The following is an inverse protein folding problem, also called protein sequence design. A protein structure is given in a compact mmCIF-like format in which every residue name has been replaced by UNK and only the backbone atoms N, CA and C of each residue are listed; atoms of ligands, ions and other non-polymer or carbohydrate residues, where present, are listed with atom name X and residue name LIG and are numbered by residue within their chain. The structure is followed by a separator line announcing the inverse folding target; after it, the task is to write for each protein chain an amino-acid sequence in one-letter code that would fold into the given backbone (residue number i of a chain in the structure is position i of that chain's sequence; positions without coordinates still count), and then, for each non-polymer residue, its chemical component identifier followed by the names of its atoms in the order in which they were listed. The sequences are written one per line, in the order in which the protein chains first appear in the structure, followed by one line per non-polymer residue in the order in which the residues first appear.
data_IF_926405998463
#
_entry.id   IF_926405998463
#
_cell.length_a   1.000
_cell.length_b   1.000
_cell.length_c   1.000
_cell.angle_alpha   90.00
_cell.angle_beta   90.00
_cell.angle_gamma   90.00
#
_symmetry.space_group_name_H-M   'P 1'
#
loop_
_entity.id
_entity.type
_entity.pdbx_description
1 polymer ?
#
# COMPACT_ATOMS: atom_id res chain seq x y z
N UNK A 1 27.53 11.61 -4.80
CA UNK A 1 26.50 11.86 -5.39
C UNK A 1 24.99 11.31 -4.76
N UNK A 2 24.54 11.74 -4.31
CA UNK A 2 23.55 10.51 -3.54
C UNK A 2 22.89 10.48 -4.91
N UNK A 3 21.87 9.02 -5.64
CA UNK A 3 21.67 8.75 -6.43
C UNK A 3 19.89 9.37 -6.60
N UNK A 4 19.58 9.95 -6.89
CA UNK A 4 18.23 10.71 -7.03
C UNK A 4 17.18 9.53 -6.96
N UNK A 5 17.19 9.82 -5.31
CA UNK A 5 15.27 9.19 -5.04
C UNK A 5 14.57 9.45 -6.29
N UNK A 6 13.99 8.25 -6.86
CA UNK A 6 13.03 9.00 -7.72
C UNK A 6 11.60 9.21 -6.54
N UNK A 7 11.13 10.10 -7.21
CA UNK A 7 9.85 10.88 -6.35
C UNK A 7 8.58 9.79 -6.78
N UNK A 8 7.88 9.09 -6.16
CA UNK A 8 6.58 9.00 -5.47
C UNK A 8 5.97 9.78 -4.61
N UNK A 9 5.17 10.91 -5.61
CA UNK A 9 3.73 11.52 -4.71
C UNK A 9 3.54 10.58 -3.49
N UNK A 10 3.38 11.19 -2.34
CA UNK A 10 3.08 10.34 -1.29
C UNK A 10 1.75 11.22 -0.81
N UNK A 11 0.37 11.17 -1.08
CA UNK A 11 -0.79 11.35 -0.90
C UNK A 11 -1.40 10.13 -0.21
N UNK A 12 -2.24 10.52 0.91
CA UNK A 12 -2.96 9.48 1.43
C UNK A 12 -4.03 9.32 0.39
N UNK A 13 -4.33 7.97 0.43
CA UNK A 13 -5.95 7.37 -0.31
C UNK A 13 -6.80 6.31 0.22
N UNK A 14 -7.58 5.65 -0.12
CA UNK A 14 -8.31 4.76 0.05
C UNK A 14 -8.84 3.83 -0.86
N UNK A 15 -8.32 2.69 -0.31
CA UNK A 15 -8.60 1.00 -1.60
C UNK A 15 -10.08 0.85 -1.19
N UNK A 16 -11.01 0.21 -1.64
CA UNK A 16 -12.01 -0.55 -1.39
C UNK A 16 -11.24 -1.81 -1.66
N UNK A 17 -11.96 -2.83 -0.31
CA UNK A 17 -11.42 -3.81 -0.35
C UNK A 17 -12.21 -5.24 -0.08
N UNK A 18 -12.32 -5.85 -1.26
CA UNK A 18 -13.39 -6.80 -0.95
C UNK A 18 -12.98 -7.99 0.08
N UNK A 19 -13.21 -8.48 1.55
CA UNK A 19 -12.77 -9.28 2.53
C UNK A 19 -13.88 -10.54 2.22
N UNK A 20 -13.75 -11.31 2.80
CA UNK A 20 -14.27 -12.80 2.22
C UNK A 20 -15.89 -12.14 2.35
N UNK A 21 -16.31 -11.71 3.85
CA UNK A 21 -17.75 -11.49 4.18
C UNK A 21 -18.16 -10.35 4.02
N UNK A 22 -17.51 -9.01 3.80
CA UNK A 22 -18.01 -7.79 3.79
C UNK A 22 -16.69 -7.17 2.61
N UNK A 23 -17.06 -5.52 2.44
CA UNK A 23 -16.18 -4.71 1.68
C UNK A 23 -15.94 -3.31 2.60
N UNK A 24 -14.66 -3.22 2.63
CA UNK A 24 -14.11 -2.16 3.48
C UNK A 24 -13.83 -1.28 2.74
N UNK A 25 -13.53 0.12 3.02
CA UNK A 25 -12.30 0.98 2.96
C UNK A 25 -11.14 1.14 3.71
N UNK A 26 -10.18 0.80 3.00
CA UNK A 26 -8.92 0.44 3.80
C UNK A 26 -8.48 1.83 3.56
N UNK A 27 -7.58 2.70 4.52
CA UNK A 27 -6.73 3.85 4.29
C UNK A 27 -5.22 3.57 4.22
N UNK A 28 -4.44 3.90 2.72
CA UNK A 28 -3.05 3.99 2.89
C UNK A 28 -2.42 5.42 2.59
N UNK A 29 -1.40 5.19 3.97
CA UNK A 29 -0.87 5.98 4.36
C UNK A 29 0.50 5.89 4.29
N UNK A 30 1.30 6.66 3.45
CA UNK A 30 2.54 6.98 3.18
C UNK A 30 3.08 7.25 4.56
N UNK A 31 4.46 6.48 4.77
CA UNK A 31 5.14 6.25 5.91
C UNK A 31 6.95 7.22 5.71
N UNK A 32 7.39 6.62 4.86
CA UNK A 32 8.43 7.22 4.18
C UNK A 32 8.37 6.82 2.41
N UNK A 33 9.48 7.70 1.75
CA UNK A 33 9.42 7.81 0.48
C UNK A 33 9.42 6.08 0.18
N UNK A 34 8.46 5.28 -1.14
CA UNK A 34 8.03 4.25 -1.32
C UNK A 34 7.54 3.34 -0.37
N UNK A 35 7.04 3.58 1.15
CA UNK A 35 7.00 2.88 2.29
C UNK A 35 5.31 3.54 2.57
N UNK A 36 4.41 2.60 2.49
CA UNK A 36 3.11 2.56 2.89
C UNK A 36 2.52 1.85 3.65
N UNK A 37 1.67 2.35 4.44
CA UNK A 37 0.71 1.74 6.00
C UNK A 37 -0.80 1.19 5.59
N UNK A 38 -1.10 0.22 5.60
CA UNK A 38 -2.20 -0.11 4.94
C UNK A 38 -2.96 -0.60 6.91
N UNK A 39 -4.27 0.80 6.86
CA UNK A 39 -4.83 1.20 7.77
C UNK A 39 -6.56 0.93 7.94
N UNK A 40 -7.41 0.06 8.62
CA UNK A 40 -8.45 0.12 8.80
C UNK A 40 -9.05 0.30 10.20
N UNK A 41 -10.00 0.87 9.97
CA UNK A 41 -10.54 1.35 11.63
C UNK A 41 -9.47 1.44 12.46
N UNK A 42 -8.46 2.35 12.16
CA UNK A 42 -7.77 2.59 13.54
C UNK A 42 -6.32 1.21 13.68
N UNK A 43 -6.89 0.05 12.96
CA UNK A 43 -5.85 -1.07 12.99
C UNK A 43 -4.94 -0.98 11.68
N UNK A 44 -3.64 -1.16 11.89
CA UNK A 44 -2.60 -1.28 11.09
C UNK A 44 -2.78 -3.10 10.83
N UNK A 45 -3.28 -2.70 9.73
CA UNK A 45 -3.27 -4.43 8.41
C UNK A 45 -2.00 -4.72 8.14
N UNK A 46 -1.13 -3.97 7.70
CA UNK A 46 0.39 -4.33 7.17
C UNK A 46 1.05 -2.94 6.65
N UNK A 47 2.04 -3.07 6.39
CA UNK A 47 3.13 -2.52 5.81
C UNK A 47 3.88 -2.68 4.62
N UNK A 48 4.17 -1.77 3.57
CA UNK A 48 4.41 -2.43 2.04
C UNK A 48 5.64 -1.41 1.87
N UNK A 49 6.51 -2.00 1.50
CA UNK A 49 7.55 -1.05 0.27
C UNK A 49 7.35 -1.15 -1.01
N UNK A 50 7.86 -0.14 -1.51
CA UNK A 50 7.95 -0.23 -3.26
C UNK A 50 9.25 0.87 -4.06
N UNK A 51 9.56 0.13 -4.95
CA UNK A 51 10.97 0.62 -5.30
C UNK A 51 10.51 1.70 -5.97
N UNK A 52 11.61 2.66 -6.97
CA UNK A 52 11.10 3.83 -7.96
C UNK A 52 10.11 3.33 -9.14
N UNK A 53 9.97 1.58 -9.78
CA UNK A 53 9.59 1.76 -10.55
C UNK A 53 8.00 1.03 -10.43
N UNK A 54 7.78 1.52 -8.78
CA UNK A 54 6.54 0.78 -8.68
C UNK A 54 6.28 -0.87 -8.71
N UNK A 55 7.53 -1.42 -8.31
CA UNK A 55 7.38 -2.78 -8.09
C UNK A 55 7.77 -2.95 -6.53
N UNK A 56 6.62 -4.07 -5.86
CA UNK A 56 6.60 -4.12 -4.15
C UNK A 56 7.81 -5.12 -3.26
N UNK A 57 8.93 -4.68 -3.13
CA UNK A 57 9.97 -5.20 -2.41
C UNK A 57 9.80 -5.84 -1.56
N UNK A 58 9.08 -5.28 0.07
CA UNK A 58 9.01 -5.82 0.80
C UNK A 58 7.15 -5.38 1.16
N UNK A 59 6.90 -6.88 1.92
CA UNK A 59 4.96 -6.92 2.96
C UNK A 59 5.15 -7.69 3.40
N UNK A 60 5.01 -6.41 5.09
CA UNK A 60 4.84 -7.23 5.86
C UNK A 60 3.02 -7.19 6.43
N UNK A 61 2.38 -7.76 6.11
CA UNK A 61 0.87 -8.03 6.37
C UNK A 61 0.58 -8.65 6.94
N UNK A 62 -0.89 -8.99 8.33
CA UNK A 62 -1.65 -9.72 8.43
C UNK A 62 -2.99 -9.80 8.00
N UNK A 63 -2.99 -9.87 6.45
CA UNK A 63 -3.91 -10.28 6.07
C UNK A 63 -3.62 -11.32 4.60
N UNK A 64 -5.00 -11.96 4.69
CA UNK A 64 -4.83 -13.13 3.39
C UNK A 64 -4.23 -12.53 2.17
N UNK A 65 -3.37 -13.58 1.56
CA UNK A 65 -2.88 -13.41 0.21
C UNK A 65 -3.83 -12.49 -0.71
N UNK A 66 -5.20 -12.76 -0.62
CA UNK A 66 -5.85 -12.15 -1.80
C UNK A 66 -6.28 -10.81 -1.39
N UNK A 67 -6.28 -10.63 -0.14
CA UNK A 67 -6.35 -8.93 0.22
C UNK A 67 -4.60 -8.31 -0.19
N UNK A 68 -4.19 -9.00 0.40
CA UNK A 68 -2.67 -8.59 -0.42
C UNK A 68 -2.30 -8.08 -1.85
N UNK A 69 -2.93 -9.14 -2.60
CA UNK A 69 -3.00 -9.19 -4.09
C UNK A 69 -4.21 -7.60 -4.15
N UNK A 70 -5.22 -7.66 -3.54
CA UNK A 70 -5.74 -6.45 -4.08
C UNK A 70 -5.22 -4.80 -3.75
N UNK A 71 -4.64 -5.08 -2.53
CA UNK A 71 -3.92 -3.99 -1.57
C UNK A 71 -2.67 -2.87 -2.63
N UNK A 72 -1.95 -3.89 -3.39
CA UNK A 72 -0.94 -4.52 -4.15
C UNK A 72 -1.35 -3.28 -5.77
N UNK A 73 -2.81 -4.03 -6.20
CA UNK A 73 -2.98 -3.91 -7.31
C UNK A 73 -3.72 -2.22 -7.09
N UNK A 74 -4.12 -1.99 -5.94
CA UNK A 74 -4.56 -0.17 -5.91
C UNK A 74 -3.61 0.70 -5.60
N UNK A 75 -2.50 0.03 -4.87
CA UNK A 75 -1.72 1.07 -4.65
C UNK A 75 -1.07 1.67 -6.03
N UNK A 76 -0.62 0.39 -6.75
CA UNK A 76 0.08 0.36 -7.99
C UNK A 76 -0.69 1.49 -9.05
N UNK A 77 -2.22 1.03 -9.27
CA UNK A 77 -3.13 1.50 -10.01
C UNK A 77 -3.09 3.25 -9.68
N UNK A 78 -3.29 3.41 -8.27
CA UNK A 78 -2.80 5.09 -7.88
C UNK A 78 -1.93 5.81 -8.31
N UNK A 79 -0.31 5.19 -8.44
CA UNK A 79 0.21 5.74 -8.59
C UNK A 79 1.15 5.24 -10.06
N UNK A 80 0.29 4.72 -11.06
CA UNK A 80 0.76 4.66 -12.41
C UNK A 80 -0.01 5.88 -13.08
#
# INVERSE_FOLDING_TARGET
MQPGTAYIPQQQFHLLIHFKDDERSVAVLPSQVGQFLVVDQGRVLGELAYDSHLNCVSAHCEVEPRILTQIKKGIRKHYS
#
